data_IF_125009965909
#
_entry.id   IF_125009965909
#
_cell.length_a   1.000
_cell.length_b   1.000
_cell.length_c   1.000
_cell.angle_alpha   90.00
_cell.angle_beta   90.00
_cell.angle_gamma   90.00
#
_symmetry.space_group_name_H-M   'P 1'
#
loop_
_entity.id
_entity.type
_entity.pdbx_description
1 polymer ?
#
# COMPACT_ATOMS: atom_id res chain seq x y z
N UNK A 1 9.12 5.14 -7.62
CA UNK A 1 8.11 4.37 -6.85
C UNK A 1 8.98 4.97 -5.20
N UNK A 2 7.35 4.61 -4.77
CA UNK A 2 7.77 5.14 -3.02
C UNK A 2 7.37 3.96 -2.40
N UNK A 3 8.82 3.74 -1.46
CA UNK A 3 9.16 2.29 -1.08
C UNK A 3 8.07 2.69 0.52
N UNK A 4 7.92 3.50 0.95
CA UNK A 4 6.96 3.96 1.90
C UNK A 4 5.50 3.29 1.65
N UNK A 5 4.89 3.36 0.78
CA UNK A 5 3.75 3.22 0.22
C UNK A 5 3.70 1.46 0.08
N UNK A 6 4.47 1.46 -0.84
CA UNK A 6 4.86 -0.59 -0.41
C UNK A 6 4.93 -0.93 0.83
N UNK A 7 5.39 -0.45 1.66
CA UNK A 7 5.88 -1.22 2.82
C UNK A 7 4.30 -1.21 3.64
N UNK A 8 3.48 0.19 3.46
CA UNK A 8 2.05 0.34 4.25
C UNK A 8 1.17 -1.13 3.31
N UNK A 9 1.20 -0.94 1.95
CA UNK A 9 0.15 -1.82 1.27
C UNK A 9 0.98 -2.88 1.80
N UNK A 10 2.30 -3.99 1.77
CA UNK A 10 2.34 -4.99 2.24
C UNK A 10 2.36 -5.17 3.79
N UNK A 11 2.25 -4.40 4.78
CA UNK A 11 1.83 -4.25 5.70
C UNK A 11 0.08 -5.03 6.03
N UNK A 12 -0.46 -3.91 5.57
CA UNK A 12 -1.96 -4.51 5.16
C UNK A 12 -2.41 -5.48 4.67
N UNK A 13 -1.57 -6.07 4.14
CA UNK A 13 -2.11 -7.58 3.33
C UNK A 13 -1.91 -9.19 4.44
N UNK A 14 -1.22 -8.42 5.52
CA UNK A 14 -0.87 -9.37 6.92
C UNK A 14 -1.91 -9.19 7.77
N UNK A 15 -2.49 -10.30 8.17
CA UNK A 15 -3.89 -10.18 9.19
C UNK A 15 -3.58 -9.48 10.36
N UNK A 16 -2.05 -9.40 11.07
CA UNK A 16 -1.18 -8.92 12.58
C UNK A 16 -1.28 -7.38 11.71
N UNK A 17 -1.50 -7.09 10.86
CA UNK A 17 -0.62 -5.73 10.46
C UNK A 17 0.75 -5.54 10.28
N UNK A 18 1.31 -6.86 10.84
CA UNK A 18 2.92 -6.65 11.02
C UNK A 18 3.65 -7.83 10.28
N UNK A 19 4.62 -7.24 10.05
CA UNK A 19 5.78 -8.40 9.46
C UNK A 19 7.04 -7.86 9.32
N UNK A 20 7.85 -8.64 9.69
CA UNK A 20 8.92 -9.00 9.81
C UNK A 20 10.30 -8.30 8.75
N UNK A 21 11.40 -7.81 9.10
CA UNK A 21 11.85 -7.93 7.84
C UNK A 21 12.17 -8.30 7.14
N UNK A 22 12.72 -9.63 6.97
CA UNK A 22 12.77 -10.81 6.14
C UNK A 22 11.25 -11.03 5.57
N UNK A 23 10.52 -10.94 5.93
CA UNK A 23 9.05 -11.15 5.62
C UNK A 23 9.03 -10.13 4.59
N UNK A 24 8.60 -8.48 4.65
CA UNK A 24 8.74 -7.28 3.93
C UNK A 24 9.86 -7.47 3.05
N UNK A 25 10.87 -7.97 3.02
CA UNK A 25 12.02 -7.67 1.87
C UNK A 25 11.23 -8.68 1.29
N UNK A 26 11.05 -10.06 1.19
CA UNK A 26 10.17 -11.11 0.83
C UNK A 26 9.08 -10.99 -0.30
N UNK A 27 7.87 -10.29 0.08
CA UNK A 27 7.06 -9.61 -0.27
C UNK A 27 7.20 -8.69 -1.14
N UNK A 28 7.79 -7.73 -0.91
CA UNK A 28 8.49 -6.79 -1.63
C UNK A 28 9.22 -7.29 -3.14
N UNK A 29 10.12 -7.96 -2.86
CA UNK A 29 10.25 -8.74 -4.07
C UNK A 29 9.53 -9.23 -5.19
N UNK A 30 8.79 -10.47 -4.40
CA UNK A 30 7.53 -10.72 -4.99
C UNK A 30 6.68 -9.83 -5.88
N UNK A 31 6.40 -8.64 -5.38
CA UNK A 31 5.60 -7.50 -5.76
C UNK A 31 6.50 -7.05 -6.85
N UNK A 32 7.77 -6.70 -6.65
CA UNK A 32 8.89 -6.00 -8.07
C UNK A 32 8.86 -6.74 -8.95
N UNK A 33 8.28 -8.39 -8.84
CA UNK A 33 8.24 -9.56 -9.74
C UNK A 33 6.71 -9.49 -10.72
N UNK A 34 6.00 -9.20 -9.80
CA UNK A 34 4.59 -8.96 -10.09
C UNK A 34 4.04 -8.27 -11.42
N UNK A 35 5.26 -7.62 -12.20
CA UNK A 35 4.96 -6.56 -13.32
C UNK A 35 4.65 -5.10 -13.25
N UNK A 36 3.90 -4.56 -14.25
CA UNK A 36 4.05 -3.24 -14.48
C UNK A 36 2.57 -2.43 -13.91
N UNK A 37 1.66 -3.44 -13.96
CA UNK A 37 0.25 -3.14 -13.18
C UNK A 37 0.72 -2.77 -12.26
N UNK A 38 0.92 -3.57 -11.07
CA UNK A 38 1.23 -3.44 -9.51
C UNK A 38 2.14 -1.80 -9.33
N UNK A 39 3.48 -2.21 -10.33
CA UNK A 39 3.90 -0.54 -9.95
C UNK A 39 3.47 0.75 -10.65
N UNK A 40 2.39 0.46 -11.27
CA UNK A 40 1.71 1.73 -11.64
C UNK A 40 0.83 2.06 -10.59
N UNK A 41 0.37 0.88 -9.92
CA UNK A 41 -0.73 1.45 -8.56
C UNK A 41 -0.01 2.08 -7.29
N UNK A 42 1.15 1.49 -7.20
CA UNK A 42 1.77 1.78 -6.37
C UNK A 42 2.26 3.39 -6.33
N UNK A 43 2.83 3.25 -7.96
CA UNK A 43 2.99 5.25 -7.88
C UNK A 43 2.11 5.73 -7.97
N UNK A 44 1.15 5.78 -8.47
CA UNK A 44 -0.63 6.58 -8.14
C UNK A 44 -0.70 6.44 -6.92
N UNK A 45 -0.28 5.84 -5.97
CA UNK A 45 -0.58 5.80 -4.40
C UNK A 45 0.72 6.69 -3.99
N UNK A 46 1.73 6.14 -4.66
CA UNK A 46 3.08 7.37 -4.26
C UNK A 46 3.12 8.95 -4.50
N UNK A 47 2.50 8.84 -5.56
CA UNK A 47 2.12 10.61 -6.20
C UNK A 47 1.28 11.22 -4.94
N UNK A 48 0.43 10.69 -4.60
CA UNK A 48 -0.90 11.20 -3.57
C UNK A 48 -0.29 11.44 -2.48
N UNK A 49 0.68 10.41 -2.07
CA UNK A 49 1.78 10.47 -0.37
C UNK A 49 3.12 11.50 -0.82
N UNK A 50 3.33 11.69 -1.64
CA UNK A 50 4.52 12.03 -2.02
C UNK A 50 5.38 13.23 -1.17
N UNK A 51 4.33 13.75 -0.28
CA UNK A 51 5.00 14.85 0.52
C UNK A 51 4.48 14.21 2.52
N UNK A 52 4.08 13.30 2.57
CA UNK A 52 3.83 12.76 3.96
C UNK A 52 4.42 11.12 4.29
N UNK A 53 5.21 12.18 5.52
CA UNK A 53 6.43 11.08 6.11
C UNK A 53 5.57 10.52 6.96
N UNK A 54 5.08 8.93 6.02
CA UNK A 54 4.29 8.24 7.28
C UNK A 54 4.86 7.44 8.30
N UNK A 55 6.32 7.35 8.36
CA UNK A 55 7.04 7.17 9.77
C UNK A 55 6.60 8.44 10.82
N UNK A 56 6.99 9.45 10.50
CA UNK A 56 7.31 10.31 11.15
C UNK A 56 5.65 11.16 11.45
N UNK A 57 4.02 10.38 10.74
CA UNK A 57 3.11 10.61 10.97
C UNK A 57 2.43 9.57 11.95
N UNK A 58 3.65 8.90 12.31
CA UNK A 58 3.20 7.74 12.97
C UNK A 58 2.48 5.99 12.22
N UNK A 59 1.71 6.05 11.03
CA UNK A 59 1.01 5.72 10.32
C UNK A 59 1.61 4.08 10.07
N UNK A 60 3.51 3.99 10.37
CA UNK A 60 4.03 3.15 11.07
C UNK A 60 5.08 2.39 11.97
N UNK A 61 5.02 1.77 13.01
CA UNK A 61 6.07 1.94 13.65
C UNK A 61 7.08 0.71 12.99
N UNK A 62 8.30 0.70 13.93
CA UNK A 62 9.25 0.00 13.92
C UNK A 62 9.42 -0.57 15.14
N UNK A 63 10.08 -1.52 15.67
CA UNK A 63 10.23 -2.32 16.61
C UNK A 63 10.90 -3.59 16.36
N UNK A 64 11.29 -3.85 17.86
CA UNK A 64 12.07 -5.38 17.56
C UNK A 64 11.88 -6.55 16.79
N UNK A 65 10.18 -6.54 16.82
CA UNK A 65 9.49 -7.48 16.35
C UNK A 65 9.03 -7.04 14.47
N UNK A 66 9.69 -5.88 14.16
CA UNK A 66 9.70 -5.97 12.66
C UNK A 66 8.98 -4.56 12.52
N UNK A 67 8.13 -4.43 11.55
CA UNK A 67 7.27 -3.35 10.81
C UNK A 67 6.18 -3.81 11.49
N UNK A 68 4.98 -2.75 12.07
CA UNK A 68 3.73 -2.51 12.10
C UNK A 68 2.89 -1.39 11.39
N UNK A 69 1.80 -1.08 10.75
CA UNK A 69 1.05 -0.84 10.12
C UNK A 69 -0.08 -0.24 11.47
N UNK A 70 -0.53 0.98 11.68
CA UNK A 70 -1.18 0.99 12.81
C UNK A 70 -2.69 1.89 12.55
N UNK A 71 -3.52 1.31 13.54
CA UNK A 71 -5.09 1.92 13.57
C UNK A 71 -4.92 2.91 12.18
N UNK A 72 -4.41 4.00 12.54
CA UNK A 72 -4.43 5.12 11.44
C UNK A 72 -3.80 5.59 10.02
N UNK A 73 -2.68 3.87 9.93
CA UNK A 73 -2.07 3.86 8.54
C UNK A 73 -2.96 3.25 7.85
N UNK A 74 -4.08 2.13 8.58
CA UNK A 74 -4.50 1.44 8.11
C UNK A 74 -5.88 2.16 7.36
N UNK A 75 -6.45 3.32 8.23
CA UNK A 75 -7.53 3.91 7.76
C UNK A 75 -6.94 5.01 6.43
N UNK A 76 -5.65 5.57 7.03
CA UNK A 76 -4.67 6.16 5.38
C UNK A 76 -4.98 5.66 4.21
N UNK A 77 -4.73 4.75 4.85
CA UNK A 77 -4.67 3.42 3.62
C UNK A 77 -5.94 3.53 2.43
N UNK A 78 -6.75 2.64 3.36
CA UNK A 78 -8.43 2.40 3.17
C UNK A 78 -8.92 4.17 1.73
N UNK A 79 -8.77 5.18 3.09
CA UNK A 79 -9.10 6.61 2.03
C UNK A 79 -8.13 6.75 1.02
N UNK A 80 -7.03 6.15 0.88
CA UNK A 80 -5.97 6.19 -0.29
C UNK A 80 -6.79 5.55 -1.43
N UNK A 81 -6.95 4.40 -1.18
CA UNK A 81 -7.68 3.12 -1.84
C UNK A 81 -8.73 3.53 -2.45
N UNK A 82 -9.73 3.93 -1.67
CA UNK A 82 -10.92 4.22 -2.23
C UNK A 82 -10.88 5.45 -3.59
N UNK A 83 -9.69 6.67 -3.45
CA UNK A 83 -9.61 7.58 -4.36
C UNK A 83 -8.87 7.23 -5.34
N UNK A 84 -8.28 5.79 -5.39
CA UNK A 84 -7.51 5.19 -6.18
C UNK A 84 -8.69 4.34 -7.32
N UNK A 85 -9.46 3.93 -7.00
CA UNK A 85 -10.80 3.03 -7.55
C UNK A 85 -10.95 3.83 -8.47
N UNK A 86 -10.74 3.93 -9.57
CA UNK A 86 -11.42 4.42 -10.77
C UNK A 86 -12.74 3.80 -11.09
N UNK A 87 -13.75 4.39 -11.10
CA UNK A 87 -15.14 3.91 -10.97
C UNK A 87 -15.12 2.73 -12.56
N UNK A 88 -15.19 1.79 -11.99
CA UNK A 88 -15.31 1.15 -12.99
C UNK A 88 -16.65 1.03 -13.46
N UNK A 89 -16.98 2.28 -14.46
CA UNK A 89 -18.21 1.73 -14.90
C UNK A 89 -18.70 0.41 -15.33
N UNK A 90 -19.88 0.07 -14.80
CA UNK A 90 -19.94 -1.28 -15.23
C UNK A 90 -20.21 -1.14 -17.18
N UNK A 91 -19.35 -2.49 -17.31
CA UNK A 91 -19.72 -2.48 -19.19
C UNK A 91 -20.86 -2.85 -19.63
N UNK A 92 -22.25 -2.59 -19.03
CA UNK A 92 -23.37 -3.04 -19.33
C UNK A 92 -24.40 -2.51 -20.18
N UNK A 93 -23.73 -0.68 -20.10
CA UNK A 93 -24.33 0.13 -21.58
C UNK A 93 -24.13 0.59 -22.53
N UNK A 94 -23.39 -0.46 -23.41
CA UNK A 94 -22.86 -0.23 -24.85
C UNK A 94 -23.30 -1.53 -25.33
N UNK A 95 -24.71 -1.50 -25.29
CA UNK A 95 -25.77 -2.37 -26.22
C UNK A 95 -27.04 -2.40 -25.72
N UNK A 96 -27.52 -0.73 -26.33
CA UNK A 96 -28.82 -0.64 -25.97
C UNK A 96 -29.29 -0.43 -27.84
#
# INVERSE_FOLDING_TARGET
>A
MSLQITILKVLSSHADGRSSLASLNHDIAILARSGREWTDRVKRLASRASSLDLFGSGYIIRDHAGWQITGDGRQFLAALESGTQEPRLPSDLIYG
#
